data_IF_090750717672
#
_entry.id   IF_090750717672
#
_cell.length_a   1.000
_cell.length_b   1.000
_cell.length_c   1.000
_cell.angle_alpha   90.00
_cell.angle_beta   90.00
_cell.angle_gamma   90.00
#
_symmetry.space_group_name_H-M   'P 1'
#
loop_
_entity.id
_entity.type
_entity.pdbx_description
1 polymer ?
#
# COMPACT_ATOMS: atom_id res chain seq x y z
N UNK A 1 -29.42 -26.64 -68.86
CA UNK A 1 -29.69 -25.43 -67.56
C UNK A 1 -28.01 -25.69 -66.78
N UNK A 2 -27.95 -24.10 -67.08
CA UNK A 2 -26.93 -23.95 -66.09
C UNK A 2 -26.73 -23.09 -65.25
N UNK A 3 -26.72 -23.59 -64.04
CA UNK A 3 -26.87 -22.47 -62.54
C UNK A 3 -25.31 -22.07 -62.06
N UNK A 4 -25.13 -20.99 -62.68
CA UNK A 4 -23.84 -20.09 -62.04
C UNK A 4 -24.15 -19.64 -60.62
N UNK A 5 -23.30 -20.66 -59.44
CA UNK A 5 -23.05 -20.85 -58.24
C UNK A 5 -22.50 -19.48 -58.03
N UNK A 6 -22.83 -18.27 -57.39
CA UNK A 6 -22.54 -17.13 -56.88
C UNK A 6 -21.49 -17.27 -55.68
N UNK A 7 -20.25 -17.23 -55.64
CA UNK A 7 -19.87 -17.49 -54.38
C UNK A 7 -19.97 -16.61 -53.23
N UNK A 8 -20.53 -16.38 -52.01
CA UNK A 8 -20.24 -15.85 -51.18
C UNK A 8 -19.05 -15.19 -50.27
N UNK A 9 -19.12 -13.72 -50.10
CA UNK A 9 -17.82 -13.05 -49.85
C UNK A 9 -17.53 -13.52 -48.37
N UNK A 10 -16.74 -13.67 -47.33
CA UNK A 10 -16.20 -13.63 -46.28
C UNK A 10 -16.51 -12.16 -45.54
N UNK A 11 -17.84 -12.72 -44.34
CA UNK A 11 -17.84 -11.23 -43.79
C UNK A 11 -16.60 -10.77 -42.93
N UNK A 12 -16.29 -9.60 -42.72
CA UNK A 12 -15.04 -8.84 -42.03
C UNK A 12 -15.33 -9.22 -41.07
N UNK A 13 -14.44 -10.13 -39.80
CA UNK A 13 -14.74 -9.62 -38.20
C UNK A 13 -14.24 -8.54 -37.88
N UNK A 14 -14.97 -7.88 -37.14
CA UNK A 14 -14.44 -6.68 -37.00
C UNK A 14 -14.00 -6.96 -35.40
N UNK A 15 -12.36 -7.01 -35.45
CA UNK A 15 -11.68 -6.77 -33.78
C UNK A 15 -12.25 -5.61 -32.91
N UNK A 16 -13.19 -5.99 -32.01
CA UNK A 16 -13.68 -5.04 -30.69
C UNK A 16 -11.82 -5.31 -30.56
N UNK A 17 -11.66 -3.59 -30.80
CA UNK A 17 -10.65 -3.65 -30.30
C UNK A 17 -10.60 -2.81 -28.25
N UNK A 18 -9.92 -3.17 -27.46
CA UNK A 18 -9.74 -2.73 -26.22
C UNK A 18 -10.58 -1.71 -25.79
N UNK A 19 -12.02 -1.52 -25.77
CA UNK A 19 -12.31 -0.48 -25.18
C UNK A 19 -11.58 -0.11 -23.69
N UNK A 20 -10.72 0.91 -23.51
CA UNK A 20 -10.34 1.54 -22.65
C UNK A 20 -11.64 2.02 -21.97
N UNK A 21 -11.66 2.04 -21.00
CA UNK A 21 -12.74 2.84 -19.91
C UNK A 21 -12.34 4.57 -19.36
N UNK A 22 -12.52 5.30 -20.58
CA UNK A 22 -12.10 6.49 -20.94
C UNK A 22 -12.38 7.39 -19.04
N UNK A 23 -13.23 6.75 -18.43
CA UNK A 23 -13.21 7.54 -16.93
C UNK A 23 -12.48 7.21 -16.11
N UNK A 24 -11.55 6.01 -16.66
CA UNK A 24 -9.81 6.15 -15.50
C UNK A 24 -8.75 6.81 -16.12
N UNK A 25 -9.04 7.90 -17.07
CA UNK A 25 -7.72 9.10 -17.51
C UNK A 25 -8.42 10.42 -17.67
N UNK A 26 -9.10 10.85 -16.42
CA UNK A 26 -9.12 12.02 -15.88
C UNK A 26 -8.66 13.15 -17.26
N UNK A 27 -7.49 12.94 -17.85
CA UNK A 27 -7.10 14.04 -19.19
C UNK A 27 -8.50 13.75 -20.33
N UNK A 28 -9.13 12.59 -20.18
CA UNK A 28 -9.71 12.12 -21.54
C UNK A 28 -11.37 12.97 -21.22
N UNK A 29 -11.60 13.49 -19.61
CA UNK A 29 -12.91 14.22 -19.60
C UNK A 29 -13.40 15.40 -19.69
N UNK A 30 -14.45 15.61 -20.41
CA UNK A 30 -14.92 17.11 -20.64
C UNK A 30 -15.25 17.91 -19.13
N UNK A 31 -14.29 18.73 -19.06
CA UNK A 31 -13.98 19.44 -17.58
C UNK A 31 -12.81 19.57 -17.32
N UNK A 32 -11.58 18.45 -17.37
CA UNK A 32 -10.61 18.54 -17.01
C UNK A 32 -9.47 18.93 -17.70
N UNK A 33 -10.27 18.97 -18.99
CA UNK A 33 -8.90 19.70 -19.76
C UNK A 33 -8.75 21.39 -19.87
N UNK A 34 -7.19 21.71 -20.28
CA UNK A 34 -7.50 23.32 -20.02
C UNK A 34 -7.83 24.36 -20.66
N UNK A 35 -8.55 23.94 -21.57
CA UNK A 35 -9.90 24.25 -22.57
C UNK A 35 -10.75 24.39 -22.14
N UNK A 36 -11.71 23.42 -21.10
CA UNK A 36 -12.90 23.23 -20.50
C UNK A 36 -13.64 24.51 -20.11
N UNK A 37 -14.67 24.42 -20.43
CA UNK A 37 -15.38 26.04 -19.72
C UNK A 37 -15.70 25.77 -18.27
N UNK A 38 -16.09 27.08 -17.34
CA UNK A 38 -16.59 27.14 -16.29
C UNK A 38 -17.49 25.85 -15.90
N UNK A 39 -18.43 25.62 -16.38
CA UNK A 39 -19.33 24.92 -16.12
C UNK A 39 -19.37 23.23 -16.11
N UNK A 40 -18.33 23.07 -17.41
CA UNK A 40 -18.00 21.79 -17.51
C UNK A 40 -16.94 21.68 -16.15
N UNK A 41 -16.05 22.25 -15.98
CA UNK A 41 -15.54 22.50 -14.79
C UNK A 41 -16.00 21.90 -13.53
N UNK A 42 -17.02 22.63 -13.40
CA UNK A 42 -18.02 22.86 -12.06
C UNK A 42 -18.67 21.29 -11.91
N UNK A 43 -19.25 20.29 -13.25
CA UNK A 43 -19.50 19.60 -13.60
C UNK A 43 -18.78 18.65 -13.25
N UNK A 44 -17.42 18.23 -13.77
CA UNK A 44 -16.32 17.21 -13.36
C UNK A 44 -16.21 17.23 -11.93
N UNK A 45 -15.84 18.88 -11.36
CA UNK A 45 -15.30 18.35 -9.71
C UNK A 45 -16.67 18.03 -8.91
N UNK A 46 -18.04 18.62 -9.39
CA UNK A 46 -19.03 18.02 -8.81
C UNK A 46 -18.80 16.27 -8.73
N UNK A 47 -19.03 16.06 -9.92
CA UNK A 47 -18.98 13.84 -10.31
C UNK A 47 -17.98 13.83 -9.67
N UNK A 48 -16.55 14.10 -9.49
CA UNK A 48 -15.16 13.97 -8.63
C UNK A 48 -15.57 13.69 -7.27
N UNK A 49 -16.40 14.88 -6.31
CA UNK A 49 -16.79 14.74 -5.31
C UNK A 49 -17.73 13.67 -4.85
N UNK A 50 -18.99 13.52 -5.98
CA UNK A 50 -19.83 12.07 -5.80
C UNK A 50 -18.84 10.50 -5.61
N UNK A 51 -17.95 10.66 -6.45
CA UNK A 51 -17.33 9.39 -6.96
C UNK A 51 -16.05 9.17 -5.36
N UNK A 52 -15.97 9.96 -5.29
CA UNK A 52 -15.15 9.60 -4.09
C UNK A 52 -15.70 10.01 -2.42
N UNK A 53 -17.01 10.18 -2.80
CA UNK A 53 -17.98 9.78 -1.54
C UNK A 53 -18.51 8.87 -1.57
N UNK A 54 -18.47 7.55 -2.63
CA UNK A 54 -19.37 6.65 -3.00
C UNK A 54 -18.25 5.58 -2.88
N UNK A 55 -16.90 5.75 -3.04
CA UNK A 55 -15.92 5.01 -2.60
C UNK A 55 -15.63 5.04 -1.37
N UNK A 56 -15.31 6.30 -0.73
CA UNK A 56 -15.51 6.14 1.03
C UNK A 56 -16.65 5.28 1.70
N UNK A 57 -17.55 5.51 0.81
CA UNK A 57 -19.21 4.48 1.44
C UNK A 57 -18.85 2.76 1.30
N UNK A 58 -18.47 2.54 -0.32
CA UNK A 58 -17.99 1.12 -0.28
C UNK A 58 -16.89 0.37 0.83
N UNK A 59 -15.80 1.53 0.65
CA UNK A 59 -14.63 0.77 1.63
C UNK A 59 -14.91 1.12 3.18
N UNK A 60 -16.42 1.36 3.57
CA UNK A 60 -16.60 2.00 5.24
C UNK A 60 -17.79 0.17 4.98
N UNK A 61 -18.41 0.13 3.90
CA UNK A 61 -19.23 -1.19 3.77
C UNK A 61 -18.78 -3.15 3.35
N UNK A 62 -17.39 -2.40 2.81
CA UNK A 62 -16.09 -3.78 2.49
C UNK A 62 -15.70 -4.03 4.21
N UNK A 63 -15.24 -2.43 5.01
CA UNK A 63 -14.76 -2.46 5.73
C UNK A 63 -15.58 -3.10 7.34
N UNK A 64 -16.92 -2.65 7.08
CA UNK A 64 -17.81 -3.60 8.17
C UNK A 64 -18.31 -5.02 7.76
N UNK A 65 -18.32 -5.08 7.12
CA UNK A 65 -18.08 -6.77 6.49
C UNK A 65 -17.28 -7.73 6.61
N UNK A 66 -16.00 -7.17 6.48
CA UNK A 66 -14.80 -7.58 6.83
C UNK A 66 -14.49 -8.20 8.78
N UNK A 67 -15.34 -6.59 9.36
CA UNK A 67 -15.16 -6.85 10.33
C UNK A 67 -16.37 -8.10 11.03
N UNK A 68 -17.60 -7.78 10.28
CA UNK A 68 -18.63 -9.15 10.85
C UNK A 68 -18.04 -10.50 10.20
N UNK A 69 -17.46 -10.89 9.06
CA UNK A 69 -16.91 -11.95 8.60
C UNK A 69 -15.32 -12.82 9.68
N UNK A 70 -14.52 -11.37 10.39
CA UNK A 70 -13.70 -11.95 11.14
C UNK A 70 -14.31 -12.27 12.50
N UNK A 71 -15.05 -11.39 12.91
CA UNK A 71 -15.87 -12.05 14.12
C UNK A 71 -16.31 -13.38 14.12
N UNK A 72 -17.02 -13.62 13.48
CA UNK A 72 -17.59 -14.97 12.87
C UNK A 72 -16.22 -15.97 12.98
N UNK A 73 -15.06 -15.78 12.32
CA UNK A 73 -14.16 -16.80 12.16
C UNK A 73 -13.40 -16.76 13.32
N UNK A 74 -13.14 -15.06 14.21
CA UNK A 74 -12.46 -15.44 15.73
C UNK A 74 -13.59 -16.09 17.25
N UNK A 75 -14.68 -16.03 16.76
CA UNK A 75 -15.41 -16.57 17.44
C UNK A 75 -15.69 -18.02 17.48
N UNK A 76 -15.17 -18.85 16.55
CA UNK A 76 -15.03 -20.40 16.08
C UNK A 76 -13.80 -20.69 16.15
N UNK A 77 -12.24 -19.73 16.35
CA UNK A 77 -11.15 -19.85 16.62
C UNK A 77 -11.17 -20.34 18.31
N UNK A 78 -12.17 -18.87 18.67
CA UNK A 78 -11.88 -18.81 20.41
C UNK A 78 -12.76 -20.21 21.07
N UNK A 79 -13.67 -20.79 20.73
CA UNK A 79 -14.81 -21.32 20.91
C UNK A 79 -13.82 -22.74 20.70
N UNK A 80 -12.80 -23.37 19.78
CA UNK A 80 -12.31 -24.49 19.54
C UNK A 80 -11.16 -24.23 20.82
N UNK A 81 -10.75 -23.01 21.52
CA UNK A 81 -9.97 -22.57 22.62
C UNK A 81 -10.45 -23.48 24.25
N UNK A 82 -11.63 -23.05 23.97
CA UNK A 82 -12.62 -23.27 25.50
C UNK A 82 -13.68 -23.83 25.24
N UNK A 83 -13.59 -25.22 24.69
CA UNK A 83 -14.76 -25.86 24.16
C UNK A 83 -15.94 -26.53 25.39
N UNK A 84 -14.93 -26.52 26.80
CA UNK A 84 -16.05 -26.71 27.67
C UNK A 84 -17.01 -25.24 28.46
N UNK A 85 -16.92 -24.26 27.49
CA UNK A 85 -17.31 -22.91 27.57
C UNK A 85 -18.54 -22.94 26.91
N UNK A 86 -19.79 -22.58 27.12
CA UNK A 86 -20.73 -21.81 26.20
C UNK A 86 -20.53 -21.00 25.21
N UNK A 87 -20.87 -21.75 24.26
CA UNK A 87 -20.91 -20.32 22.69
C UNK A 87 -21.79 -19.03 22.86
N UNK A 88 -22.62 -18.98 23.99
CA UNK A 88 -23.53 -17.83 24.03
C UNK A 88 -22.49 -17.10 24.93
N UNK A 89 -22.04 -17.62 26.14
CA UNK A 89 -21.04 -17.07 27.00
C UNK A 89 -19.81 -16.39 26.24
N UNK A 90 -19.14 -17.25 25.49
CA UNK A 90 -18.12 -16.68 24.69
C UNK A 90 -18.51 -15.34 23.37
N UNK A 91 -19.66 -15.79 23.00
CA UNK A 91 -20.07 -14.46 22.28
C UNK A 91 -20.27 -12.97 23.02
N UNK A 92 -20.86 -13.63 24.40
CA UNK A 92 -20.95 -12.12 25.30
C UNK A 92 -20.11 -11.70 25.48
N UNK A 93 -19.13 -12.48 26.06
CA UNK A 93 -17.24 -11.56 26.53
C UNK A 93 -16.79 -11.16 25.00
N UNK A 94 -16.73 -12.14 24.37
CA UNK A 94 -16.27 -10.98 23.08
C UNK A 94 -17.15 -9.55 22.18
N UNK A 95 -18.36 -9.32 22.58
CA UNK A 95 -18.79 -8.41 22.45
C UNK A 95 -18.50 -7.28 23.34
N UNK A 96 -18.72 -7.73 24.63
CA UNK A 96 -17.74 -6.93 25.98
C UNK A 96 -17.09 -6.61 25.78
N UNK A 97 -15.46 -7.20 25.61
CA UNK A 97 -14.29 -7.05 25.65
C UNK A 97 -13.86 -5.92 24.54
N UNK A 98 -13.14 -4.99 25.36
CA UNK A 98 -12.47 -3.63 24.44
C UNK A 98 -11.26 -4.02 23.69
N UNK A 99 -10.77 -5.35 23.81
CA UNK A 99 -10.05 -5.93 22.61
C UNK A 99 -9.98 -7.87 22.70
N UNK A 100 -9.90 -8.27 21.92
CA UNK A 100 -9.65 -9.56 21.78
C UNK A 100 -8.90 -10.50 22.88
N UNK A 101 -7.60 -9.96 23.11
CA UNK A 101 -6.50 -10.70 23.96
C UNK A 101 -7.43 -10.88 25.49
N UNK A 102 -7.62 -9.65 25.64
CA UNK A 102 -8.80 -9.44 26.89
C UNK A 102 -9.85 -10.12 27.32
N UNK A 103 -10.83 -10.84 26.44
CA UNK A 103 -11.65 -11.51 26.18
C UNK A 103 -10.97 -12.42 26.62
N UNK A 104 -9.91 -13.59 25.75
CA UNK A 104 -8.79 -14.28 25.89
C UNK A 104 -8.59 -14.71 27.42
N UNK A 105 -8.32 -13.53 27.72
CA UNK A 105 -7.40 -13.40 29.44
C UNK A 105 -8.80 -13.57 30.26
N UNK A 106 -10.21 -12.94 30.17
CA UNK A 106 -11.43 -13.43 30.99
C UNK A 106 -11.69 -14.59 30.61
N UNK A 107 -11.66 -15.25 29.80
CA UNK A 107 -12.17 -16.86 29.64
C UNK A 107 -11.34 -17.83 30.21
N UNK A 108 -9.55 -17.41 30.00
CA UNK A 108 -9.31 -18.23 30.43
C UNK A 108 -8.85 -18.44 32.72
N UNK A 109 -9.43 -16.85 33.01
CA UNK A 109 -9.67 -16.78 34.19
C UNK A 109 -11.24 -17.53 34.92
N UNK A 110 -12.33 -17.26 33.68
CA UNK A 110 -13.59 -18.37 34.07
C UNK A 110 -12.96 -19.92 34.12
N UNK A 111 -12.11 -20.55 33.02
CA UNK A 111 -12.14 -21.44 33.11
C UNK A 111 -11.28 -22.02 34.62
N UNK A 112 -10.22 -21.23 34.93
CA UNK A 112 -9.25 -21.62 36.09
C UNK A 112 -9.99 -21.34 37.08
N UNK A 113 -11.11 -20.62 37.68
CA UNK A 113 -12.45 -20.46 38.57
C UNK A 113 -13.30 -21.78 38.68
N UNK A 114 -13.74 -22.30 37.54
CA UNK A 114 -14.56 -23.32 37.17
C UNK A 114 -13.81 -24.65 37.92
N UNK A 115 -12.40 -24.87 37.21
CA UNK A 115 -11.86 -25.87 37.63
C UNK A 115 -11.39 -26.17 38.64
N UNK A 116 -11.05 -24.73 39.82
CA UNK A 116 -11.16 -24.74 41.38
C UNK A 116 -11.78 -24.92 42.39
N UNK A 117 -13.12 -25.15 42.02
CA UNK A 117 -14.57 -25.05 42.79
C UNK A 117 -14.46 -26.45 43.18
N UNK A 118 -13.79 -27.41 42.66
CA UNK A 118 -13.99 -29.19 43.26
C UNK A 118 -13.52 -29.97 42.24
N UNK A 119 -12.36 -30.75 42.70
CA UNK A 119 -11.32 -31.81 42.46
C UNK A 119 -11.12 -32.89 43.68
N UNK A 120 -12.62 -33.42 44.18
CA UNK A 120 -12.21 -34.76 44.57
C UNK A 120 -11.14 -35.20 43.78
N UNK A 121 -10.36 -35.66 44.80
CA UNK A 121 -8.62 -36.49 43.99
C UNK A 121 -9.36 -37.67 43.15
N UNK A 122 -9.49 -38.02 42.26
CA UNK A 122 -9.78 -38.93 41.13
C UNK A 122 -10.42 -38.94 39.59
N UNK A 123 -10.04 -38.33 38.72
CA UNK A 123 -10.35 -38.29 37.58
C UNK A 123 -8.94 -38.04 36.38
N UNK A 124 -9.02 -38.18 35.19
CA UNK A 124 -7.78 -38.49 34.81
C UNK A 124 -7.64 -37.61 33.97
N UNK A 125 -5.83 -37.10 34.05
CA UNK A 125 -5.49 -35.51 33.34
C UNK A 125 -6.27 -35.94 31.63
N UNK A 126 -6.76 -35.01 31.17
CA UNK A 126 -6.85 -34.60 29.37
C UNK A 126 -5.76 -35.15 28.82
N UNK A 127 -5.63 -36.00 28.43
CA UNK A 127 -4.76 -36.46 27.09
C UNK A 127 -4.39 -35.16 25.95
N UNK A 128 -3.11 -34.41 26.15
CA UNK A 128 -2.81 -33.57 25.14
C UNK A 128 -2.86 -34.40 24.25
N UNK A 129 -3.37 -34.35 22.54
CA UNK A 129 -3.21 -34.93 21.55
C UNK A 129 -1.65 -35.30 21.02
N UNK A 130 -1.04 -36.76 20.88
CA UNK A 130 0.53 -36.53 20.17
C UNK A 130 0.65 -34.94 19.39
N UNK A 131 1.73 -34.67 18.87
CA UNK A 131 2.17 -33.67 17.45
C UNK A 131 2.00 -34.64 16.54
N UNK A 132 0.87 -34.09 15.71
CA UNK A 132 0.67 -34.80 14.29
C UNK A 132 1.59 -34.16 13.46
N UNK A 133 2.47 -35.31 13.16
CA UNK A 133 3.43 -35.24 11.81
C UNK A 133 2.82 -34.56 10.85
N UNK A 134 2.70 -33.38 10.35
CA UNK A 134 1.36 -33.49 9.47
C UNK A 134 1.97 -33.57 8.14
N UNK A 135 3.66 -34.50 7.86
CA UNK A 135 4.25 -34.38 6.80
C UNK A 135 4.42 -33.23 5.78
N UNK A 136 4.46 -32.06 6.61
CA UNK A 136 5.17 -30.94 5.84
C UNK A 136 6.40 -31.12 5.02
N UNK A 137 7.17 -32.17 5.39
CA UNK A 137 8.76 -32.24 4.97
C UNK A 137 8.61 -33.20 3.68
N UNK A 138 7.69 -33.92 3.76
CA UNK A 138 7.41 -35.34 2.40
C UNK A 138 7.10 -34.88 1.57
N UNK A 139 7.97 -34.57 0.07
CA UNK A 139 7.91 -34.50 -1.36
C UNK A 139 6.41 -34.91 -1.69
N UNK A 140 6.27 -36.38 -0.96
CA UNK A 140 4.68 -36.69 -1.83
C UNK A 140 3.62 -36.47 -1.46
N UNK A 141 3.30 -35.28 -0.43
CA UNK A 141 2.32 -34.68 0.03
C UNK A 141 2.69 -32.92 -0.30
N UNK A 142 3.80 -32.92 -0.79
CA UNK A 142 3.61 -31.52 -0.96
C UNK A 142 4.92 -31.40 -2.03
N UNK A 143 4.45 -31.80 -3.20
CA UNK A 143 5.89 -31.59 -4.73
C UNK A 143 6.26 -30.02 -4.72
N UNK A 144 7.72 -29.82 -4.67
CA UNK A 144 7.98 -28.46 -4.58
C UNK A 144 6.84 -28.09 -6.14
N UNK A 145 6.97 -26.85 -6.16
CA UNK A 145 6.59 -26.08 -7.11
C UNK A 145 7.87 -24.86 -8.00
N UNK A 146 8.24 -26.14 -8.71
CA UNK A 146 9.35 -25.66 -9.60
C UNK A 146 8.88 -24.83 -11.04
N UNK A 147 9.50 -23.66 -11.08
CA UNK A 147 9.06 -22.96 -12.33
C UNK A 147 8.65 -23.33 -13.20
N UNK A 148 8.51 -22.77 -14.85
CA UNK A 148 8.75 -24.16 -16.53
C UNK A 148 10.16 -23.50 -16.75
N UNK A 149 11.31 -23.06 -15.82
CA UNK A 149 12.83 -23.12 -15.93
C UNK A 149 13.46 -24.05 -14.74
N UNK A 150 12.29 -25.04 -14.10
CA UNK A 150 13.18 -25.95 -12.97
C UNK A 150 13.69 -24.95 -11.78
N UNK A 151 13.45 -23.90 -11.27
CA UNK A 151 13.92 -23.35 -10.33
C UNK A 151 12.80 -23.95 -9.09
N UNK A 152 13.25 -23.78 -7.89
CA UNK A 152 12.87 -24.26 -6.68
C UNK A 152 12.78 -22.81 -5.74
N UNK A 153 11.60 -22.10 -5.56
CA UNK A 153 11.60 -21.46 -4.07
C UNK A 153 12.06 -22.05 -3.25
N UNK A 154 12.91 -21.88 -2.54
CA UNK A 154 13.18 -22.58 -0.90
C UNK A 154 12.40 -21.61 -0.18
N UNK A 155 11.70 -22.60 1.00
CA UNK A 155 10.63 -21.85 2.16
C UNK A 155 11.55 -20.97 2.93
N UNK A 156 10.66 -20.40 3.52
CA UNK A 156 11.54 -19.10 4.07
C UNK A 156 12.60 -20.17 5.86
N UNK A 157 11.81 -21.31 6.20
CA UNK A 157 12.82 -21.67 7.30
C UNK A 157 13.94 -22.46 6.31
N UNK A 158 14.09 -22.80 5.43
CA UNK A 158 15.76 -22.86 4.48
C UNK A 158 16.34 -21.89 4.22
N UNK A 159 15.65 -20.50 4.14
CA UNK A 159 16.49 -19.65 3.64
C UNK A 159 17.27 -18.88 5.25
N UNK A 160 16.10 -19.16 6.37
CA UNK A 160 16.92 -18.79 7.54
C UNK A 160 17.91 -19.97 8.24
N UNK A 161 17.45 -21.17 8.21
CA UNK A 161 18.76 -22.28 8.25
C UNK A 161 20.03 -21.93 7.54
N UNK A 162 20.34 -21.02 6.22
CA UNK A 162 21.04 -21.19 5.78
C UNK A 162 22.11 -19.30 5.66
N UNK A 163 21.68 -18.64 6.62
CA UNK A 163 22.30 -17.52 6.93
C UNK A 163 23.22 -17.43 7.16
N UNK A 164 23.95 -18.46 7.41
CA UNK A 164 25.74 -18.66 7.47
C UNK A 164 26.34 -18.68 6.31
N UNK A 165 26.00 -17.76 4.71
CA UNK A 165 26.35 -18.08 3.96
C UNK A 165 27.52 -17.23 3.96
N UNK A 166 28.53 -16.99 5.17
CA UNK A 166 29.85 -16.61 4.76
C UNK A 166 31.01 -17.59 5.07
N UNK A 167 30.59 -18.56 4.05
CA UNK A 167 31.17 -19.95 4.00
C UNK A 167 32.63 -19.77 2.76
N UNK A 168 33.64 -20.03 2.33
CA UNK A 168 34.43 -19.80 1.55
C UNK A 168 34.31 -20.59 0.50
N UNK A 169 33.47 -21.89 1.18
CA UNK A 169 32.37 -22.30 -0.01
C UNK A 169 31.68 -21.74 -1.05
N UNK A 170 30.69 -20.77 -0.63
CA UNK A 170 30.02 -20.12 -1.37
C UNK A 170 30.78 -19.02 -2.37
N UNK A 171 32.11 -18.07 -1.99
CA UNK A 171 32.45 -17.91 -2.98
C UNK A 171 33.20 -18.63 -4.10
N UNK A 172 34.12 -19.55 -3.81
CA UNK A 172 34.45 -20.81 -5.09
C UNK A 172 33.37 -20.84 -5.53
N UNK A 173 31.99 -21.22 -5.67
CA UNK A 173 30.66 -21.76 -6.22
C UNK A 173 30.32 -20.17 -7.10
N UNK A 174 30.35 -18.98 -6.26
CA UNK A 174 30.36 -17.85 -6.88
C UNK A 174 31.34 -17.69 -8.14
N UNK A 175 32.57 -17.89 -8.20
CA UNK A 175 33.54 -17.74 -9.03
C UNK A 175 33.47 -18.90 -10.09
N UNK A 176 33.12 -19.91 -9.78
CA UNK A 176 33.02 -21.00 -10.92
C UNK A 176 31.52 -20.50 -11.38
N UNK A 177 30.73 -19.91 -11.04
CA UNK A 177 29.68 -19.36 -12.38
C UNK A 177 29.92 -18.42 -13.52
N UNK A 178 31.26 -17.17 -12.81
CA UNK A 178 32.00 -16.45 -13.60
C UNK A 178 32.25 -16.71 -15.15
N UNK A 179 32.66 -18.54 -15.43
CA UNK A 179 33.00 -19.31 -16.59
C UNK A 179 31.40 -19.94 -16.93
N UNK A 180 30.18 -19.78 -16.61
CA UNK A 180 29.16 -19.90 -17.64
C UNK A 180 28.86 -19.26 -18.51
N UNK A 181 28.31 -20.17 -19.73
CA UNK A 181 28.46 -18.90 -20.74
C UNK A 181 26.98 -17.44 -20.74
N UNK A 182 27.03 -16.83 -21.45
CA UNK A 182 26.02 -15.92 -20.69
C UNK A 182 24.84 -15.92 -21.42
N UNK A 183 23.61 -16.34 -20.69
CA UNK A 183 22.70 -16.66 -21.28
C UNK A 183 22.08 -15.90 -22.00
N UNK A 184 21.65 -16.48 -23.20
CA UNK A 184 21.28 -15.58 -24.38
C UNK A 184 20.46 -14.69 -24.03
N UNK A 185 20.85 -13.26 -24.79
CA UNK A 185 20.03 -11.85 -23.70
C UNK A 185 18.77 -11.75 -25.00
N UNK A 186 17.28 -11.91 -24.06
CA UNK A 186 16.42 -11.77 -24.19
C UNK A 186 16.01 -10.59 -25.31
N UNK A 187 15.36 -11.06 -26.42
CA UNK A 187 15.33 -9.34 -27.45
C UNK A 187 14.84 -8.50 -26.65
N UNK A 188 15.64 -7.28 -26.92
CA UNK A 188 15.03 -5.90 -26.20
C UNK A 188 13.94 -5.92 -26.83
N UNK A 189 12.78 -5.30 -25.78
CA UNK A 189 11.59 -4.46 -26.00
C UNK A 189 12.00 -3.23 -26.71
N UNK A 190 11.18 -2.86 -27.79
CA UNK A 190 11.59 -1.74 -28.35
C UNK A 190 11.58 -0.35 -27.01
N UNK A 191 12.47 0.24 -26.81
CA UNK A 191 12.21 1.54 -25.77
C UNK A 191 11.81 2.19 -26.27
N UNK A 192 10.53 2.57 -25.78
CA UNK A 192 9.69 4.20 -25.64
C UNK A 192 10.86 5.12 -25.41
N UNK A 193 10.40 6.01 -26.00
CA UNK A 193 11.10 7.59 -25.80
C UNK A 193 11.04 7.93 -24.49
N UNK A 194 11.42 7.46 -23.60
CA UNK A 194 11.47 8.17 -21.87
C UNK A 194 12.83 8.46 -22.15
N UNK A 195 13.03 9.71 -21.94
CA UNK A 195 13.87 10.77 -21.43
C UNK A 195 15.13 10.00 -21.02
N UNK A 196 16.38 11.03 -21.57
CA UNK A 196 17.77 10.16 -21.19
C UNK A 196 18.23 10.65 -19.68
N UNK A 197 18.49 10.07 -19.14
CA UNK A 197 18.93 10.03 -17.24
C UNK A 197 20.11 11.32 -17.84
N UNK A 198 19.52 12.52 -17.02
CA UNK A 198 20.33 13.88 -17.00
C UNK A 198 21.80 12.73 -15.89
N UNK A 199 22.98 12.98 -16.35
CA UNK A 199 24.32 12.80 -15.26
C UNK A 199 24.48 13.38 -14.62
N UNK A 200 24.73 13.44 -13.16
CA UNK A 200 24.71 14.35 -12.20
C UNK A 200 26.62 14.58 -12.27
N UNK A 201 26.84 15.60 -12.04
CA UNK A 201 28.45 15.41 -11.83
C UNK A 201 28.58 15.45 -10.42
N UNK A 202 29.22 14.75 -9.84
CA UNK A 202 29.43 14.65 -8.10
C UNK A 202 30.70 15.47 -8.23
N UNK A 203 30.57 16.90 -7.82
CA UNK A 203 31.73 17.89 -7.68
C UNK A 203 31.75 17.35 -6.02
N UNK A 204 33.12 17.23 -5.80
CA UNK A 204 33.76 17.22 -4.51
C UNK A 204 34.11 18.07 -3.81
N UNK A 205 32.84 18.18 -3.16
CA UNK A 205 33.37 19.64 -2.00
C UNK A 205 33.12 19.04 -0.48
N UNK A 206 34.29 20.25 0.24
CA UNK A 206 34.64 19.25 1.53
C UNK A 206 33.71 19.01 2.55
N UNK A 207 33.81 17.82 3.24
CA UNK A 207 32.64 17.17 4.51
C UNK A 207 32.67 18.34 5.56
N UNK A 208 31.76 19.13 5.48
CA UNK A 208 31.25 19.51 6.18
C UNK A 208 30.19 18.88 6.86
N UNK A 209 30.03 19.11 8.83
CA UNK A 209 29.06 17.88 9.00
C UNK A 209 27.90 18.07 8.39
N UNK A 210 27.34 16.54 8.37
CA UNK A 210 26.15 15.83 7.44
C UNK A 210 25.28 16.89 8.81
N UNK A 211 24.60 17.70 8.16
CA UNK A 211 23.38 18.27 8.38
C UNK A 211 22.43 17.68 8.02
N UNK A 212 21.42 16.99 8.45
CA UNK A 212 20.62 15.78 7.83
C UNK A 212 19.39 16.94 8.09
N UNK A 213 18.73 17.47 6.48
CA UNK A 213 17.90 18.41 6.46
C UNK A 213 16.18 18.04 7.03
N UNK A 214 15.66 18.82 8.38
CA UNK A 214 14.87 18.56 8.60
C UNK A 214 13.19 18.77 7.45
N UNK A 215 12.33 18.15 7.98
CA UNK A 215 11.28 18.13 7.12
C UNK A 215 10.52 19.34 6.97
N UNK A 216 10.50 20.41 8.00
CA UNK A 216 11.03 22.02 7.27
C UNK A 216 11.55 22.47 6.42
N UNK A 217 12.89 22.11 6.10
CA UNK A 217 14.11 22.68 5.15
C UNK A 217 13.54 21.88 3.60
N UNK A 218 13.21 20.35 3.85
CA UNK A 218 12.86 19.83 2.81
C UNK A 218 11.74 20.29 2.22
N UNK A 219 10.59 20.89 2.85
CA UNK A 219 9.57 22.10 2.68
C UNK A 219 9.35 23.32 1.91
N UNK A 220 10.35 23.96 2.63
CA UNK A 220 10.91 25.15 2.36
C UNK A 220 11.75 25.33 0.84
N UNK A 221 12.90 24.61 1.07
CA UNK A 221 13.58 24.38 -0.77
C UNK A 221 12.55 24.20 -1.67
N UNK A 222 11.93 23.12 -1.69
CA UNK A 222 10.64 22.57 -2.65
C UNK A 222 9.61 23.65 -2.78
N UNK A 223 9.29 24.36 -2.18
CA UNK A 223 8.66 25.77 -2.37
C UNK A 223 9.56 26.74 -2.95
N UNK A 224 10.57 27.00 -2.64
CA UNK A 224 11.71 27.74 -3.18
C UNK A 224 12.19 27.88 -4.52
N UNK A 225 11.97 26.34 -5.05
CA UNK A 225 12.79 25.76 -6.29
C UNK A 225 11.12 25.95 -7.28
N UNK A 226 9.76 25.66 -6.67
CA UNK A 226 9.00 25.98 -7.49
C UNK A 226 8.27 27.31 -7.96
N UNK A 227 8.98 28.03 -7.03
CA UNK A 227 9.24 29.55 -7.17
C UNK A 227 10.24 30.02 -8.27
N UNK A 228 11.41 29.62 -7.97
CA UNK A 228 11.91 29.49 -9.34
C UNK A 228 12.17 29.27 -10.40
N UNK A 229 11.39 27.90 -10.91
CA UNK A 229 11.08 27.12 -11.79
C UNK A 229 9.80 27.85 -12.59
N UNK A 230 8.96 28.65 -11.51
CA UNK A 230 8.01 29.66 -12.15
C UNK A 230 8.41 30.63 -12.90
N UNK A 231 9.55 31.58 -12.31
CA UNK A 231 10.36 32.22 -12.92
C UNK A 231 10.92 32.40 -14.31
N UNK A 232 11.87 31.12 -13.95
CA UNK A 232 12.64 30.63 -15.29
C UNK A 232 11.64 30.22 -16.04
N UNK A 233 10.57 29.20 -16.16
CA UNK A 233 10.06 28.51 -16.99
C UNK A 233 8.53 29.27 -17.35
N UNK A 234 8.09 30.61 -16.39
CA UNK A 234 7.47 31.21 -16.51
C UNK A 234 7.08 31.96 -17.91
N UNK A 235 7.42 31.35 -19.39
CA UNK A 235 7.03 31.83 -20.44
C UNK A 235 5.61 31.95 -20.78
N UNK A 236 4.91 33.15 -20.29
CA UNK A 236 3.69 33.83 -21.48
C UNK A 236 2.87 33.99 -20.29
N UNK A 237 2.57 34.72 -19.84
CA UNK A 237 1.82 35.90 -18.94
C UNK A 237 1.80 36.56 -20.16
N UNK A 238 1.43 36.12 -21.42
CA UNK A 238 0.85 36.95 -22.50
C UNK A 238 -0.39 38.22 -22.17
N UNK A 239 0.35 39.31 -22.21
CA UNK A 239 -0.77 40.37 -22.31
C UNK A 239 -2.30 39.95 -22.40
N UNK A 240 -3.16 40.52 -21.97
CA UNK A 240 -4.59 40.33 -21.89
C UNK A 240 -5.67 40.11 -21.17
N UNK A 241 -5.25 41.08 -19.99
CA UNK A 241 -6.58 41.86 -19.86
C UNK A 241 -6.67 42.29 -18.43
N UNK A 242 -6.77 43.97 -17.77
CA UNK A 242 -7.62 44.12 -16.56
C UNK A 242 -6.54 44.44 -16.14
N UNK A 243 -5.82 45.05 -15.96
CA UNK A 243 -4.90 46.51 -14.89
C UNK A 243 -6.53 46.65 -14.03
N UNK A 244 -6.60 46.34 -12.89
CA UNK A 244 -7.60 47.17 -12.32
C UNK A 244 -6.70 47.00 -10.59
N UNK A 245 -5.60 47.55 -10.24
CA UNK A 245 -4.86 48.24 -9.11
C UNK A 245 -6.22 48.81 -8.38
N UNK A 246 -6.64 48.12 -7.23
CA UNK A 246 -7.34 48.76 -6.03
C UNK A 246 -6.18 48.33 -4.64
N UNK A 247 -5.08 49.15 -4.53
CA UNK A 247 -4.48 49.85 -3.60
C UNK A 247 -5.18 49.68 -2.05
N UNK A 248 -5.01 48.49 -1.57
CA UNK A 248 -5.17 48.67 0.03
C UNK A 248 -4.14 48.64 0.82
N UNK A 249 -3.70 49.88 1.13
CA UNK A 249 -2.94 50.62 1.99
C UNK A 249 -2.97 49.72 3.21
N UNK A 250 -2.09 48.55 3.71
CA UNK A 250 -1.80 48.25 4.91
C UNK A 250 -0.58 49.25 5.12
N UNK A 251 -1.49 50.11 6.52
CA UNK A 251 -0.54 51.05 7.55
C UNK A 251 0.42 49.47 8.25
N UNK A 252 1.46 50.08 7.76
CA UNK A 252 2.44 48.84 9.24
C UNK A 252 2.35 49.88 10.27
N UNK A 253 1.71 48.84 11.30
CA UNK A 253 1.74 49.90 12.86
C UNK A 253 2.74 49.86 13.17
N UNK A 254 3.41 51.33 13.24
CA UNK A 254 4.01 51.76 13.96
C UNK A 254 4.77 50.58 15.26
N UNK A 255 5.94 50.51 15.46
CA UNK A 255 6.73 50.04 16.60
C UNK A 255 7.19 51.28 17.33
N UNK A 256 6.37 51.95 18.39
CA UNK A 256 6.53 52.83 19.02
C UNK A 256 6.83 52.28 20.51
N UNK A 257 8.19 52.21 20.95
CA UNK A 257 8.75 52.17 22.28
C UNK A 257 7.52 52.68 23.85
N UNK A 258 7.58 52.06 24.59
CA UNK A 258 7.16 52.02 25.81
C UNK A 258 8.04 50.95 26.95
N UNK A 259 9.12 52.07 27.67
CA UNK A 259 9.45 51.56 28.93
C UNK A 259 9.08 50.95 29.71
N UNK A 260 9.78 49.70 30.47
CA UNK A 260 10.48 50.45 32.14
C UNK A 260 9.06 50.57 32.89
N UNK A 261 8.66 49.61 33.32
CA UNK A 261 8.11 49.70 35.17
C UNK A 261 8.61 48.57 35.87
N UNK A 262 9.22 48.37 36.65
CA UNK A 262 9.74 47.45 37.64
C UNK A 262 8.62 47.26 38.56
N UNK A 263 8.02 46.53 39.27
CA UNK A 263 7.63 46.37 40.87
C UNK A 263 7.56 45.12 41.56
N UNK A 264 8.84 45.27 42.10
CA UNK A 264 9.41 44.37 43.45
C UNK A 264 8.43 44.60 44.07
N UNK A 265 7.15 43.05 44.45
CA UNK A 265 7.07 43.41 46.24
C UNK A 265 6.83 41.98 46.77
N UNK A 266 7.70 41.89 47.58
CA UNK A 266 7.76 40.66 48.64
C UNK A 266 6.90 39.49 48.42
#
# INVERSE_FOLDING_TARGET
MTETQTASAPAASHRKGAQLNFFDIPEMMPGAQPGANPAERERFEQRCRELHQECEQEEREIAAERHAASGAGRETEIQAMFPTLDADLIRGILADASSPQVAIDTLLALVTAVNDVGVPEGQPAVTTPPPRDLGVNSEEYFPSLLDSSGWQVPGRAQLDANETCDTPEYAARAKTGVSAPEPPRAPRAPQGAWGKPRREKKTEEYAEPEYQPTDYDMRHSAGAKRVQRQILFGRGAGRGAGARAKNQDVQEPDEEDAEDDGVEVD
#
